data_IF_489640015912
#
_entry.id   IF_489640015912
#
_cell.length_a   1.000
_cell.length_b   1.000
_cell.length_c   1.000
_cell.angle_alpha   90.00
_cell.angle_beta   90.00
_cell.angle_gamma   90.00
#
_symmetry.space_group_name_H-M   'P 1'
#
loop_
_entity.id
_entity.type
_entity.pdbx_description
1 polymer ?
#
# COMPACT_ATOMS: atom_id res chain seq x y z
N UNK A 1 3.82 -11.01 26.77
CA UNK A 1 2.69 -10.89 26.04
C UNK A 1 2.67 -11.47 24.49
N UNK A 2 1.62 -12.14 24.15
CA UNK A 2 1.43 -13.49 23.92
C UNK A 2 1.75 -13.82 22.62
N UNK A 3 1.95 -15.00 22.01
CA UNK A 3 2.40 -15.19 20.33
C UNK A 3 1.16 -14.84 19.49
N UNK A 4 -0.06 -14.83 20.27
CA UNK A 4 -1.48 -14.65 19.63
C UNK A 4 -1.83 -13.33 19.06
N UNK A 5 -1.10 -12.46 20.09
CA UNK A 5 -1.28 -10.98 19.68
C UNK A 5 -0.08 -11.07 18.22
N UNK A 6 1.24 -11.57 18.25
CA UNK A 6 1.51 -11.11 16.88
C UNK A 6 0.75 -11.93 15.51
N UNK A 7 0.24 -12.94 15.57
CA UNK A 7 -0.50 -13.90 14.48
C UNK A 7 -1.90 -13.15 13.94
N UNK A 8 -2.24 -12.44 15.19
CA UNK A 8 -3.54 -11.20 14.78
C UNK A 8 -3.04 -9.98 13.93
N UNK A 9 -1.67 -9.75 13.94
CA UNK A 9 -1.50 -8.26 13.71
C UNK A 9 -0.44 -8.78 12.16
N UNK A 10 -0.25 -9.81 12.24
CA UNK A 10 0.35 -10.96 10.49
C UNK A 10 -0.73 -10.86 9.68
N UNK A 11 -1.55 -11.42 10.33
CA UNK A 11 -3.32 -12.03 9.38
C UNK A 11 -3.62 -10.20 9.20
N UNK A 12 -3.70 -9.35 10.02
CA UNK A 12 -4.33 -8.26 9.76
C UNK A 12 -3.20 -7.32 8.56
N UNK A 13 -2.55 -7.61 8.90
CA UNK A 13 -1.17 -6.41 8.08
C UNK A 13 -1.00 -7.18 6.27
N UNK A 14 -1.83 -8.46 6.16
CA UNK A 14 -1.78 -9.63 5.42
C UNK A 14 -2.66 -8.69 3.95
N UNK A 15 -4.06 -8.98 4.89
CA UNK A 15 -5.11 -8.49 4.33
C UNK A 15 -5.32 -6.93 4.04
N UNK A 16 -4.61 -6.49 4.92
CA UNK A 16 -4.11 -4.44 4.19
C UNK A 16 -3.15 -4.60 3.24
N UNK A 17 -2.57 -5.43 2.77
CA UNK A 17 -1.29 -5.44 1.62
C UNK A 17 -1.88 -6.06 0.37
N UNK A 18 -3.03 -6.81 0.63
CA UNK A 18 -3.70 -7.46 -0.21
C UNK A 18 -4.69 -6.67 -0.84
N UNK A 19 -5.70 -6.06 -0.17
CA UNK A 19 -6.81 -4.66 -0.38
C UNK A 19 -5.79 -3.68 -1.23
N UNK A 20 -4.57 -3.07 -0.59
CA UNK A 20 -3.53 -2.16 -1.27
C UNK A 20 -3.48 -2.45 -2.29
N UNK A 21 -2.89 -3.68 -2.23
CA UNK A 21 -2.17 -3.99 -3.73
C UNK A 21 -3.19 -4.27 -4.77
N UNK A 22 -4.43 -4.81 -4.54
CA UNK A 22 -5.85 -4.89 -5.50
C UNK A 22 -6.11 -3.15 -5.82
N UNK A 23 -6.03 -2.17 -4.97
CA UNK A 23 -6.26 -0.96 -5.21
C UNK A 23 -5.67 -0.14 -6.24
N UNK A 24 -4.65 -0.71 -6.12
CA UNK A 24 -2.98 -0.20 -6.56
C UNK A 24 -3.24 -0.58 -7.93
N UNK A 25 -3.75 -1.83 -8.33
CA UNK A 25 -4.16 -2.61 -9.88
C UNK A 25 -5.05 -1.86 -10.10
N UNK A 26 -6.68 -1.80 -9.93
CA UNK A 26 -7.56 -0.41 -10.22
C UNK A 26 -7.03 0.54 -10.33
N UNK A 27 -6.30 1.62 -9.95
CA UNK A 27 -5.43 2.44 -10.15
C UNK A 27 -5.15 2.85 -11.33
N UNK A 28 -4.03 1.55 -11.66
CA UNK A 28 -3.40 1.40 -12.81
C UNK A 28 -4.22 0.89 -14.24
N UNK A 29 -5.07 0.60 -13.90
CA UNK A 29 -6.66 0.41 -14.84
C UNK A 29 -7.04 1.66 -15.23
N UNK A 30 -7.38 2.23 -14.27
CA UNK A 30 -7.80 3.83 -14.39
C UNK A 30 -7.42 5.20 -15.24
N UNK A 31 -6.05 4.55 -15.01
CA UNK A 31 -4.78 5.14 -15.79
C UNK A 31 -4.54 5.33 -17.20
N UNK A 32 -5.22 3.84 -17.67
CA UNK A 32 -5.20 3.23 -19.11
C UNK A 32 -6.58 3.31 -19.85
N UNK A 33 -7.15 3.96 -18.98
CA UNK A 33 -8.77 3.83 -19.67
C UNK A 33 -9.00 5.26 -19.82
N UNK A 34 -9.94 5.89 -20.62
CA UNK A 34 -10.58 7.12 -20.36
C UNK A 34 -11.55 7.37 -20.06
N UNK A 35 -11.16 7.39 -18.48
CA UNK A 35 -12.16 7.39 -17.38
C UNK A 35 -11.99 9.31 -16.90
N UNK A 36 -12.83 9.39 -16.16
CA UNK A 36 -13.32 10.93 -15.91
C UNK A 36 -11.98 10.83 -14.29
N UNK A 37 -11.36 12.18 -14.98
CA UNK A 37 -10.23 12.92 -13.44
C UNK A 37 -10.34 12.12 -12.55
N UNK A 38 -11.76 12.66 -11.94
CA UNK A 38 -12.65 12.12 -10.33
C UNK A 38 -12.79 10.96 -9.96
N UNK A 39 -12.50 10.08 -10.99
CA UNK A 39 -12.63 8.74 -10.49
C UNK A 39 -11.22 8.28 -10.26
N UNK A 40 -10.28 8.72 -11.12
CA UNK A 40 -9.07 8.19 -10.61
C UNK A 40 -8.28 9.27 -9.09
N UNK A 41 -8.83 10.61 -8.80
CA UNK A 41 -8.48 11.27 -7.91
C UNK A 41 -9.12 10.30 -6.70
N UNK A 42 -10.33 10.03 -6.66
CA UNK A 42 -11.20 9.36 -5.96
C UNK A 42 -10.01 7.79 -5.20
N UNK A 43 -9.87 7.35 -6.57
CA UNK A 43 -8.67 6.05 -6.71
C UNK A 43 -7.66 6.28 -5.47
N UNK A 44 -7.61 7.62 -6.33
CA UNK A 44 -6.00 7.80 -5.03
C UNK A 44 -6.09 7.87 -3.80
N UNK A 45 -7.11 8.56 -3.22
CA UNK A 45 -7.73 9.36 -2.10
C UNK A 45 -7.79 8.10 -0.90
N UNK A 46 -8.33 6.63 -1.59
CA UNK A 46 -8.70 5.66 -0.80
C UNK A 46 -7.54 4.93 -0.92
N UNK A 47 -6.35 4.63 -1.79
CA UNK A 47 -5.52 4.12 -1.52
C UNK A 47 -4.16 4.53 -1.28
N UNK A 48 -4.21 6.14 -0.72
CA UNK A 48 -3.50 6.74 0.04
C UNK A 48 -3.89 6.22 1.66
N UNK A 49 -5.35 6.51 1.75
CA UNK A 49 -6.06 5.94 3.29
C UNK A 49 -5.49 4.62 3.86
N UNK A 50 -5.55 3.86 3.15
CA UNK A 50 -5.44 2.33 3.45
C UNK A 50 -3.88 2.36 3.21
N UNK A 51 -2.90 3.07 2.56
CA UNK A 51 -1.73 2.67 2.34
C UNK A 51 -0.73 3.58 3.81
N UNK A 52 -1.58 4.50 4.43
CA UNK A 52 -1.31 4.71 5.87
C UNK A 52 -1.58 4.25 6.75
N UNK A 53 -2.23 3.65 6.70
CA UNK A 53 -3.17 2.37 7.66
C UNK A 53 -2.38 0.96 7.56
N UNK A 54 -1.62 0.67 6.06
CA UNK A 54 -0.44 -0.51 6.22
C UNK A 54 0.84 -0.46 6.92
N UNK A 55 1.10 0.90 6.40
CA UNK A 55 2.30 1.48 6.77
C UNK A 55 1.90 1.73 8.63
N UNK A 56 0.83 1.88 9.14
CA UNK A 56 1.58 1.61 10.27
C UNK A 56 1.15 0.01 11.32
N UNK A 57 0.64 -0.38 10.68
CA UNK A 57 0.97 -1.97 10.71
C UNK A 57 1.45 -2.44 10.25
N UNK A 58 2.53 -2.13 9.62
CA UNK A 58 4.00 -2.65 8.98
C UNK A 58 4.94 -2.39 10.27
N UNK A 59 4.67 -0.83 10.50
CA UNK A 59 5.78 -0.55 11.54
C UNK A 59 5.22 -0.76 13.00
N UNK A 60 4.69 -1.52 13.27
CA UNK A 60 4.24 -2.27 14.51
C UNK A 60 5.34 -3.86 14.10
N UNK A 61 4.77 -3.88 13.16
CA UNK A 61 5.12 -5.90 12.97
C UNK A 61 6.41 -5.45 12.64
N UNK A 62 7.19 -4.80 12.26
CA UNK A 62 8.67 -4.42 11.99
C UNK A 62 9.02 -4.59 13.69
N UNK A 63 8.72 -3.50 14.33
CA UNK A 63 9.05 -3.39 15.51
C UNK A 63 9.05 -5.10 16.77
N UNK A 64 8.46 -6.32 15.96
CA UNK A 64 8.06 -6.85 17.05
C UNK A 64 9.01 -8.39 16.35
N UNK A 65 10.25 -7.46 15.54
CA UNK A 65 11.10 -8.54 14.79
C UNK A 65 12.37 -8.51 15.26
N UNK A 66 13.16 -9.34 15.11
CA UNK A 66 14.54 -9.62 15.16
C UNK A 66 15.29 -8.63 13.96
N UNK A 67 16.23 -8.11 14.19
CA UNK A 67 16.84 -7.81 13.60
C UNK A 67 17.51 -8.17 11.51
N UNK A 68 17.30 -9.18 11.82
CA UNK A 68 17.49 -10.11 10.37
C UNK A 68 16.64 -9.92 9.69
N UNK A 69 15.04 -10.28 10.49
CA UNK A 69 13.80 -10.61 9.87
C UNK A 69 13.15 -9.12 9.78
N UNK A 70 13.52 -8.17 10.87
CA UNK A 70 13.00 -6.84 10.36
C UNK A 70 13.99 -6.26 8.73
N UNK A 71 14.87 -6.46 8.48
CA UNK A 71 15.94 -6.06 7.45
C UNK A 71 14.78 -6.87 6.60
N UNK A 72 14.72 -8.06 6.67
CA UNK A 72 14.00 -8.43 5.01
C UNK A 72 12.57 -7.73 4.92
N UNK A 73 12.00 -7.62 6.42
CA UNK A 73 10.19 -6.87 6.06
C UNK A 73 10.54 -5.72 5.59
N UNK A 74 11.24 -4.65 6.13
CA UNK A 74 11.43 -3.52 5.49
C UNK A 74 12.01 -3.57 4.15
N UNK A 75 12.73 -4.42 3.47
CA UNK A 75 13.17 -4.40 2.03
C UNK A 75 11.86 -5.03 1.35
N UNK A 76 11.14 -5.56 1.59
CA UNK A 76 10.13 -6.36 0.72
C UNK A 76 9.26 -5.03 1.12
N UNK A 77 8.68 -4.53 2.11
CA UNK A 77 7.50 -3.12 2.51
C UNK A 77 8.46 -2.15 1.68
N UNK A 78 9.78 -1.65 1.32
CA UNK A 78 10.05 -0.41 0.43
C UNK A 78 10.22 -0.70 -0.95
N UNK A 79 10.18 -2.10 -1.23
CA UNK A 79 9.73 -2.74 -2.79
C UNK A 79 8.33 -2.46 -3.02
N UNK A 80 7.32 -2.53 -1.74
CA UNK A 80 5.70 -2.49 -2.51
C UNK A 80 5.75 -0.52 -2.51
N UNK A 81 6.22 0.08 -1.53
CA UNK A 81 6.54 1.81 -1.44
C UNK A 81 6.72 2.38 -2.27
N UNK A 82 8.00 1.47 -3.13
CA UNK A 82 8.35 2.12 -5.03
C UNK A 82 7.44 1.85 -5.84
N UNK A 83 6.78 0.90 -5.64
CA UNK A 83 5.55 0.62 -6.88
C UNK A 83 4.34 1.81 -6.45
N UNK A 84 3.91 1.53 -5.32
CA UNK A 84 2.65 2.82 -5.01
C UNK A 84 2.96 3.87 -5.62
N UNK A 85 4.21 4.57 -4.75
CA UNK A 85 4.24 5.84 -5.54
C UNK A 85 4.58 6.11 -6.98
N UNK A 86 5.10 5.00 -7.76
CA UNK A 86 5.01 5.49 -9.37
C UNK A 86 4.12 5.32 -9.79
N UNK A 87 2.82 4.54 -9.22
CA UNK A 87 1.73 4.60 -9.65
C UNK A 87 0.68 5.69 -9.91
N UNK A 88 1.00 6.32 -8.29
CA UNK A 88 0.56 7.03 -8.16
C UNK A 88 0.99 8.55 -8.90
N UNK A 89 1.94 9.10 -8.96
CA UNK A 89 2.97 9.43 -10.21
C UNK A 89 2.39 10.08 -11.29
N UNK A 90 2.28 8.28 -12.28
CA UNK A 90 1.62 8.08 -13.54
C UNK A 90 0.48 8.53 -13.42
N UNK A 91 -0.61 8.44 -12.21
CA UNK A 91 -2.22 8.67 -12.16
C UNK A 91 -1.78 10.34 -12.12
N UNK A 92 -1.29 10.92 -11.05
CA UNK A 92 -1.30 12.79 -11.25
C UNK A 92 -0.67 13.46 -12.44
N UNK A 93 0.17 12.78 -12.98
CA UNK A 93 0.53 12.87 -14.52
C UNK A 93 -0.39 13.59 -15.65
N UNK A 94 -1.18 12.38 -15.41
CA UNK A 94 -2.71 12.06 -16.40
C UNK A 94 -3.54 13.03 -15.89
N UNK A 95 -3.82 13.50 -14.68
CA UNK A 95 -4.82 14.42 -14.51
C UNK A 95 -4.32 16.15 -14.53
N UNK A 96 -2.75 15.94 -14.59
CA UNK A 96 -2.39 17.43 -14.93
C UNK A 96 -2.22 17.58 -16.56
N UNK A 97 -2.64 16.51 -17.30
CA UNK A 97 -2.15 16.73 -18.55
C UNK A 97 -3.85 16.87 -19.65
N UNK A 98 -4.56 16.30 -18.80
CA UNK A 98 -6.43 17.01 -19.17
C UNK A 98 -6.58 18.10 -18.66
#
# INVERSE_FOLDING_TARGET
MSKVKSLSLVKKLTVHKERLQLLLEELNQLCRSSVAVAEIEEQILMSEELYRETNALQTEYETGLDDAERRVAMMQWAKFRKSFRQSKAEARTLINAG
#
